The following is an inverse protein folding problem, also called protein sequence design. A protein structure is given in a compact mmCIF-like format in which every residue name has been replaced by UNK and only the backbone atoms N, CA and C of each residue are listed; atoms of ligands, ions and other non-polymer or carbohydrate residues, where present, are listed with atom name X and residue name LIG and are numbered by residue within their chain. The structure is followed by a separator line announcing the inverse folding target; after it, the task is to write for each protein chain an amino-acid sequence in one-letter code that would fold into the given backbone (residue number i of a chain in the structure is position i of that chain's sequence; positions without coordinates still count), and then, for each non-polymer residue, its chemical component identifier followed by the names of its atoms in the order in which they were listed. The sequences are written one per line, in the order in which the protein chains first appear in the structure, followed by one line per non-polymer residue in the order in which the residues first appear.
data_IF_111804868906
#
_entry.id   IF_111804868906
#
_cell.length_a   1.000
_cell.length_b   1.000
_cell.length_c   1.000
_cell.angle_alpha   90.00
_cell.angle_beta   90.00
_cell.angle_gamma   90.00
#
_symmetry.space_group_name_H-M   'P 1'
#
loop_
_entity.id
_entity.type
_entity.pdbx_description
1 polymer ?
#
# COMPACT_ATOMS: atom_id res chain seq x y z
N UNK A 1 -37.25 -13.70 35.05
CA UNK A 1 -36.18 -14.25 35.60
C UNK A 1 -35.16 -13.62 35.21
N UNK A 2 -34.30 -12.82 36.12
CA UNK A 2 -33.56 -11.68 36.07
C UNK A 2 -32.25 -12.10 35.74
N UNK A 3 -31.92 -11.55 34.04
CA UNK A 3 -30.60 -11.57 33.42
C UNK A 3 -29.51 -11.33 34.28
N UNK A 4 -28.59 -11.67 34.69
CA UNK A 4 -27.72 -11.01 35.77
C UNK A 4 -27.03 -10.54 34.87
N UNK A 5 -26.39 -9.24 35.03
CA UNK A 5 -24.88 -8.65 34.01
C UNK A 5 -24.13 -9.59 34.32
N UNK A 6 -23.59 -10.21 33.68
CA UNK A 6 -22.16 -11.32 33.60
C UNK A 6 -20.94 -10.08 33.94
N UNK A 7 -20.89 -10.30 35.36
CA UNK A 7 -19.29 -8.77 35.91
C UNK A 7 -18.44 -10.00 34.94
N UNK A 8 -17.82 -9.04 34.30
CA UNK A 8 -16.63 -9.42 33.48
C UNK A 8 -15.37 -9.12 34.91
N UNK A 9 -14.62 -9.84 34.64
CA UNK A 9 -13.79 -9.64 35.31
C UNK A 9 -12.46 -9.09 35.20
N UNK A 10 -11.69 -7.77 36.21
CA UNK A 10 -11.42 -7.20 35.25
C UNK A 10 -10.02 -7.59 35.34
N UNK A 11 -9.73 -8.88 36.20
CA UNK A 11 -8.13 -9.74 36.08
C UNK A 11 -8.39 -10.42 35.02
N UNK A 12 -9.49 -10.32 34.43
CA UNK A 12 -9.38 -11.37 33.20
C UNK A 12 -8.74 -10.20 31.38
N UNK A 13 -8.45 -8.84 31.99
CA UNK A 13 -7.38 -8.27 31.08
C UNK A 13 -5.93 -8.93 31.40
N UNK A 14 -5.93 -9.73 30.78
CA UNK A 14 -4.26 -10.04 30.34
C UNK A 14 -3.47 -8.73 29.86
N UNK A 15 -2.39 -8.51 29.49
CA UNK A 15 -1.64 -7.27 29.64
C UNK A 15 -2.26 -7.33 27.57
N UNK A 16 -2.60 -6.21 27.44
CA UNK A 16 -2.78 -6.59 25.71
C UNK A 16 -1.81 -6.45 25.51
N UNK A 17 -0.48 -7.14 25.60
CA UNK A 17 0.34 -7.35 24.31
C UNK A 17 -0.02 -7.49 22.62
N UNK A 18 0.04 -6.37 22.45
CA UNK A 18 0.11 -6.46 20.83
C UNK A 18 1.21 -6.10 20.32
N UNK A 19 1.89 -7.43 20.35
CA UNK A 19 2.94 -7.59 19.43
C UNK A 19 2.84 -7.54 18.69
N UNK A 20 2.83 -6.49 17.61
CA UNK A 20 3.13 -6.10 16.53
C UNK A 20 4.30 -6.86 15.75
N UNK A 21 4.19 -8.31 15.34
CA UNK A 21 4.86 -8.78 14.65
C UNK A 21 5.66 -7.79 13.71
N UNK A 22 7.12 -7.24 13.49
CA UNK A 22 7.66 -7.03 12.55
C UNK A 22 7.48 -7.48 11.28
N UNK A 23 6.27 -7.28 10.94
CA UNK A 23 5.58 -7.83 9.62
C UNK A 23 6.21 -7.36 8.07
N UNK A 24 7.38 -7.03 8.29
CA UNK A 24 8.50 -7.03 7.39
C UNK A 24 9.71 -7.36 7.23
N UNK A 25 10.21 -8.43 6.24
CA UNK A 25 11.63 -8.73 5.99
C UNK A 25 12.70 -8.03 5.70
N UNK A 26 12.19 -6.81 5.63
CA UNK A 26 12.71 -5.69 4.68
C UNK A 26 13.52 -5.51 3.21
N UNK A 27 12.59 -6.91 2.69
CA UNK A 27 13.16 -7.46 1.45
C UNK A 27 12.40 -7.53 0.58
N UNK A 28 12.50 -6.58 -0.87
CA UNK A 28 11.45 -6.07 -1.94
C UNK A 28 11.26 -7.67 -2.06
N UNK A 29 9.89 -7.51 -2.54
CA UNK A 29 9.18 -9.40 -2.97
C UNK A 29 9.40 -9.22 -4.66
N UNK A 30 9.58 -10.36 -5.21
CA UNK A 30 9.80 -10.49 -6.43
C UNK A 30 9.07 -9.46 -7.42
N UNK A 31 8.05 -8.99 -7.28
CA UNK A 31 7.33 -7.91 -8.35
C UNK A 31 7.61 -6.61 -7.85
N UNK A 32 8.33 -6.20 -6.92
CA UNK A 32 8.59 -5.22 -6.35
C UNK A 32 10.07 -5.01 -7.22
N UNK A 33 10.73 -5.80 -7.69
CA UNK A 33 12.29 -6.00 -7.78
C UNK A 33 12.12 -5.93 -9.45
N UNK A 34 10.89 -6.68 -10.06
CA UNK A 34 10.55 -6.71 -11.68
C UNK A 34 10.28 -5.46 -11.83
N UNK A 35 9.63 -4.59 -11.15
CA UNK A 35 8.90 -3.12 -11.46
C UNK A 35 10.29 -2.31 -11.23
N UNK A 36 10.93 -2.12 -10.41
CA UNK A 36 12.37 -1.62 -10.40
C UNK A 36 12.78 -1.33 -11.46
N UNK A 37 12.97 -3.16 -12.16
CA UNK A 37 13.34 -2.78 -13.31
C UNK A 37 13.38 -2.25 -14.56
N UNK A 38 11.67 -2.23 -14.46
CA UNK A 38 10.95 -2.00 -15.60
C UNK A 38 11.51 -0.41 -15.37
N UNK A 39 10.81 0.19 -14.18
CA UNK A 39 11.16 1.90 -14.58
C UNK A 39 12.48 2.37 -15.01
N UNK A 40 13.47 1.71 -14.56
CA UNK A 40 15.20 1.96 -14.97
C UNK A 40 15.24 2.30 -16.42
N UNK A 41 14.75 1.42 -17.25
CA UNK A 41 14.37 1.22 -18.89
C UNK A 41 13.43 2.47 -19.21
N UNK A 42 12.66 3.35 -18.25
CA UNK A 42 11.68 4.32 -18.78
C UNK A 42 12.75 5.43 -19.32
N UNK A 43 12.73 5.75 -20.56
CA UNK A 43 13.77 7.00 -20.77
C UNK A 43 13.57 8.31 -20.06
N UNK A 44 14.37 8.84 -19.39
CA UNK A 44 13.40 10.74 -19.34
C UNK A 44 13.10 11.52 -20.04
N UNK A 45 11.63 12.15 -19.35
CA UNK A 45 11.18 13.11 -19.63
C UNK A 45 11.72 13.90 -21.05
N UNK A 46 11.32 14.17 -21.82
CA UNK A 46 11.93 15.80 -22.50
C UNK A 46 11.88 16.78 -21.31
N UNK A 47 12.62 18.21 -21.82
CA UNK A 47 12.84 19.55 -21.27
C UNK A 47 11.88 19.82 -21.16
N UNK A 48 11.03 20.26 -20.00
CA UNK A 48 9.88 21.12 -20.07
C UNK A 48 9.35 22.28 -20.89
N UNK A 49 9.72 22.19 -21.97
CA UNK A 49 9.27 23.23 -22.75
C UNK A 49 9.68 22.80 -24.39
N UNK A 50 9.87 21.29 -24.59
CA UNK A 50 9.45 21.19 -25.96
C UNK A 50 8.37 20.45 -26.05
N UNK A 51 7.58 21.11 -26.43
CA UNK A 51 6.15 21.09 -26.80
C UNK A 51 6.39 19.84 -27.85
N UNK A 52 7.02 18.35 -27.66
CA UNK A 52 6.86 17.51 -29.02
C UNK A 52 6.40 16.10 -29.11
N UNK A 53 4.80 16.39 -29.22
CA UNK A 53 3.37 15.53 -30.03
C UNK A 53 3.74 13.77 -29.72
N UNK A 54 3.23 13.07 -28.52
CA UNK A 54 2.83 12.35 -28.59
C UNK A 54 2.46 11.66 -27.32
N UNK A 55 1.35 12.01 -26.93
CA UNK A 55 0.20 11.69 -25.44
C UNK A 55 -1.06 11.69 -26.14
N UNK A 56 -1.79 10.83 -26.58
CA UNK A 56 -3.18 10.06 -26.23
C UNK A 56 -4.21 11.61 -26.86
N UNK A 57 -4.59 12.14 -27.99
CA UNK A 57 -5.67 12.80 -28.08
C UNK A 57 -6.73 11.80 -27.69
N UNK A 58 -7.34 11.82 -26.63
CA UNK A 58 -8.54 11.15 -26.12
C UNK A 58 -9.82 11.87 -26.68
N UNK A 59 -10.11 12.03 -27.55
CA UNK A 59 -11.32 12.30 -28.32
C UNK A 59 -12.28 11.88 -27.94
N UNK A 60 -13.78 12.43 -27.31
CA UNK A 60 -14.62 11.36 -27.57
C UNK A 60 -15.67 11.50 -28.61
N UNK A 61 -16.31 10.55 -28.95
CA UNK A 61 -16.88 9.90 -30.39
C UNK A 61 -18.41 10.72 -29.39
N UNK A 62 -18.45 11.40 -30.63
CA UNK A 62 -19.74 11.48 -30.64
C UNK A 62 -21.04 10.90 -31.68
#
# INVERSE_FOLDING_TARGET
MSNATRQVDPAAKGPNVLHESDIGSGEKSPGELETEEMIRQIPPLPPSGSQGSSGSQDKPRN
#
